data_IF_672211964733
#
_entry.id   IF_672211964733
#
_cell.length_a   1.000
_cell.length_b   1.000
_cell.length_c   1.000
_cell.angle_alpha   90.00
_cell.angle_beta   90.00
_cell.angle_gamma   90.00
#
_symmetry.space_group_name_H-M   'P 1'
#
loop_
_entity.id
_entity.type
_entity.pdbx_description
1 polymer ?
#
# COMPACT_ATOMS: atom_id res chain seq x y z
N UNK A 1 22.93 -15.48 7.20
CA UNK A 1 21.23 -16.10 7.36
C UNK A 1 20.28 -15.86 8.24
N UNK A 2 19.99 -14.02 7.87
CA UNK A 2 18.88 -13.45 8.88
C UNK A 2 17.67 -14.30 8.80
N UNK A 3 17.25 -15.05 9.79
CA UNK A 3 15.69 -16.32 9.71
C UNK A 3 15.12 -14.85 10.01
N UNK A 4 14.43 -14.59 8.92
CA UNK A 4 13.11 -14.12 8.47
C UNK A 4 12.35 -14.77 9.22
N UNK A 5 11.69 -15.03 10.37
CA UNK A 5 10.44 -15.71 10.77
C UNK A 5 9.63 -16.38 9.42
N UNK A 6 9.56 -18.14 9.80
CA UNK A 6 8.25 -18.04 8.03
C UNK A 6 7.45 -17.90 8.44
N UNK A 7 6.46 -17.17 9.12
CA UNK A 7 5.16 -16.64 9.03
C UNK A 7 5.00 -14.81 8.49
N UNK A 8 6.41 -13.91 8.33
CA UNK A 8 6.50 -12.67 7.33
C UNK A 8 6.34 -13.39 5.88
N UNK A 9 6.69 -14.64 5.24
CA UNK A 9 6.77 -14.95 3.73
C UNK A 9 5.17 -15.45 3.95
N UNK A 10 4.67 -15.78 4.74
CA UNK A 10 3.10 -16.22 4.63
C UNK A 10 1.76 -14.52 4.42
N UNK A 11 2.80 -14.03 5.70
CA UNK A 11 1.68 -12.67 5.60
C UNK A 11 1.82 -12.18 4.50
N UNK A 12 3.08 -11.78 3.72
CA UNK A 12 3.26 -11.41 2.71
C UNK A 12 2.52 -11.60 1.39
N UNK A 13 3.02 -12.94 1.19
CA UNK A 13 1.69 -14.00 0.41
C UNK A 13 0.41 -13.59 0.62
N UNK A 14 -0.14 -13.49 1.99
CA UNK A 14 -1.42 -13.30 1.92
C UNK A 14 -1.93 -11.91 2.01
N UNK A 15 -1.15 -10.89 1.91
CA UNK A 15 -1.02 -9.40 1.56
C UNK A 15 -0.99 -9.16 0.19
N UNK A 16 -0.25 -10.13 -0.85
CA UNK A 16 -0.68 -10.27 -1.87
C UNK A 16 -1.52 -10.38 -2.67
N UNK A 17 -2.43 -11.27 -1.94
CA UNK A 17 -3.24 -12.07 -2.26
C UNK A 17 -4.92 -11.38 -2.13
N UNK A 18 -4.42 -9.81 -1.82
CA UNK A 18 -5.36 -9.25 -0.97
C UNK A 18 -6.18 -9.97 0.47
N UNK A 19 -5.46 -11.07 1.44
CA UNK A 19 -6.59 -11.76 2.11
C UNK A 19 -5.75 -11.25 3.69
N UNK A 20 -6.55 -10.15 3.66
CA UNK A 20 -5.66 -9.28 4.84
C UNK A 20 -5.87 -9.63 6.24
N UNK A 21 -7.28 -10.46 6.57
CA UNK A 21 -7.68 -11.12 7.49
C UNK A 21 -6.66 -12.53 7.95
N UNK A 22 -6.21 -12.91 6.82
CA UNK A 22 -5.72 -14.08 7.12
C UNK A 22 -4.23 -13.70 7.78
N UNK A 23 -3.74 -12.88 7.13
CA UNK A 23 -2.27 -12.11 7.58
C UNK A 23 -2.75 -11.45 8.81
N UNK A 24 -3.54 -10.93 9.33
CA UNK A 24 -4.02 -10.70 10.96
C UNK A 24 -4.03 -11.95 11.72
N UNK A 25 -4.63 -12.62 11.79
CA UNK A 25 -5.00 -14.17 11.95
C UNK A 25 -3.67 -14.48 11.97
N UNK A 26 -2.74 -15.10 10.66
CA UNK A 26 -1.22 -15.64 11.12
C UNK A 26 -0.51 -14.60 12.04
N UNK A 27 -0.73 -13.55 11.99
CA UNK A 27 0.25 -12.60 13.00
C UNK A 27 0.00 -12.69 14.39
N UNK A 28 -1.27 -12.82 14.82
CA UNK A 28 -2.03 -12.37 16.07
C UNK A 28 -1.85 -14.23 16.98
N UNK A 29 -1.70 -15.02 15.92
CA UNK A 29 -1.62 -16.66 16.60
C UNK A 29 -0.54 -16.91 16.73
N UNK A 30 0.68 -16.38 15.86
CA UNK A 30 2.37 -16.74 16.14
C UNK A 30 2.57 -15.70 17.33
N UNK A 31 2.00 -14.30 17.44
CA UNK A 31 2.82 -13.40 18.18
C UNK A 31 2.01 -13.14 19.56
N UNK A 32 0.96 -13.93 19.92
CA UNK A 32 -0.11 -14.16 20.68
C UNK A 32 -0.76 -12.58 20.95
N UNK A 33 -0.75 -11.42 19.96
CA UNK A 33 -0.89 -10.18 20.48
C UNK A 33 -2.14 -9.51 20.22
N UNK A 34 -2.83 -7.97 20.43
CA UNK A 34 -4.08 -8.23 20.30
C UNK A 34 -4.10 -7.75 18.94
N UNK A 35 -5.70 -7.49 18.37
CA UNK A 35 -6.33 -8.28 16.89
C UNK A 35 -5.73 -6.41 16.69
N UNK A 36 -5.96 -5.49 17.89
CA UNK A 36 -5.42 -3.75 16.84
C UNK A 36 -3.72 -3.85 16.92
N UNK A 37 -3.31 -4.52 17.56
CA UNK A 37 -1.73 -4.90 17.50
C UNK A 37 -1.64 -5.34 16.35
N UNK A 38 -1.94 -6.45 15.84
CA UNK A 38 -2.14 -7.49 14.47
C UNK A 38 -2.63 -6.36 13.39
N UNK A 39 -3.65 -5.91 13.68
CA UNK A 39 -4.00 -5.11 12.24
C UNK A 39 -2.68 -4.22 12.14
N UNK A 40 -2.58 -3.17 12.88
CA UNK A 40 -1.02 -2.08 12.95
C UNK A 40 -0.17 -3.04 12.17
N UNK A 41 0.15 -3.83 12.66
CA UNK A 41 1.42 -4.26 11.97
C UNK A 41 1.28 -5.12 10.68
N UNK A 42 0.04 -5.57 10.18
CA UNK A 42 -0.07 -6.03 9.12
C UNK A 42 -0.07 -4.75 7.87
N UNK A 43 -0.84 -3.71 8.66
CA UNK A 43 -1.08 -2.62 7.68
C UNK A 43 0.04 -2.06 7.50
N UNK A 44 0.97 -1.88 8.43
CA UNK A 44 2.26 -1.21 7.84
C UNK A 44 3.28 -2.36 7.33
N UNK A 45 3.17 -3.32 7.12
CA UNK A 45 3.71 -4.07 6.14
C UNK A 45 3.25 -3.76 4.92
N UNK A 46 1.87 -4.08 4.74
CA UNK A 46 0.95 -3.71 3.65
C UNK A 46 1.42 -2.98 2.93
N UNK A 47 1.75 -1.52 3.51
CA UNK A 47 1.88 -0.13 3.16
C UNK A 47 3.46 0.08 3.05
N UNK A 48 4.60 -0.66 3.26
CA UNK A 48 6.14 -0.80 3.08
C UNK A 48 6.07 -1.27 1.78
N UNK A 49 5.03 -2.73 1.57
CA UNK A 49 5.48 -3.25 0.50
C UNK A 49 4.55 -2.63 -0.97
N UNK A 50 3.53 -1.87 -0.71
CA UNK A 50 3.17 -0.76 -1.71
C UNK A 50 4.40 -0.05 -1.87
N UNK A 51 5.15 0.75 -0.95
CA UNK A 51 6.02 2.02 -0.89
C UNK A 51 7.00 1.22 -2.23
N UNK A 52 7.33 -0.25 -1.79
CA UNK A 52 8.59 -0.82 -2.43
C UNK A 52 8.10 -1.37 -4.03
N UNK A 53 6.66 -1.36 -4.27
CA UNK A 53 6.10 -1.89 -5.28
C UNK A 53 5.76 -3.43 -5.81
N UNK A 54 6.23 -3.75 -4.55
CA UNK A 54 6.11 -5.55 -4.39
C UNK A 54 4.58 -6.00 -4.59
N UNK A 55 3.55 -5.10 -4.26
CA UNK A 55 1.81 -5.32 -4.18
C UNK A 55 1.52 -4.51 -4.83
N UNK A 56 1.13 -4.62 -6.46
CA UNK A 56 0.31 -4.12 -6.70
C UNK A 56 -1.49 -3.85 -6.43
N UNK A 57 -1.57 -2.94 -5.31
CA UNK A 57 -3.11 -3.03 -5.00
C UNK A 57 -4.14 -3.55 -5.97
N UNK A 58 -4.55 -4.56 -5.93
CA UNK A 58 -5.88 -4.57 -7.34
C UNK A 58 -6.53 -3.54 -7.13
N UNK A 59 -6.35 -2.72 -8.14
CA UNK A 59 -7.40 -1.45 -8.35
C UNK A 59 -8.40 -1.90 -9.07
N UNK A 60 -9.26 -1.99 -8.25
CA UNK A 60 -10.73 -1.24 -8.97
C UNK A 60 -10.62 0.34 -9.21
N UNK A 61 -10.07 0.38 -10.11
CA UNK A 61 -9.91 2.00 -10.30
C UNK A 61 -9.66 2.72 -11.56
N UNK A 62 -10.06 2.67 -12.53
CA UNK A 62 -9.56 3.66 -13.55
C UNK A 62 -11.03 4.15 -14.15
N UNK A 63 -11.65 4.98 -13.47
CA UNK A 63 -12.07 6.43 -13.81
C UNK A 63 -12.14 7.34 -12.69
N UNK A 64 -11.43 8.66 -13.53
CA UNK A 64 -11.64 9.54 -12.70
C UNK A 64 -10.25 10.06 -12.21
N UNK A 65 -9.27 9.83 -12.55
CA UNK A 65 -7.41 10.67 -11.93
C UNK A 65 -6.76 10.85 -13.61
N UNK A 66 -7.51 10.97 -14.83
CA UNK A 66 -7.07 11.62 -15.50
C UNK A 66 -7.91 12.94 -16.25
N UNK A 67 -8.75 13.65 -15.22
CA UNK A 67 -9.23 14.91 -15.14
C UNK A 67 -8.31 15.94 -14.89
N UNK A 68 -7.44 16.09 -14.14
CA UNK A 68 -6.71 17.40 -13.75
C UNK A 68 -5.54 17.84 -14.14
N UNK A 69 -5.62 17.41 -15.62
CA UNK A 69 -3.94 18.24 -16.20
C UNK A 69 -4.55 18.72 -17.60
N UNK A 70 -6.10 19.26 -18.00
CA UNK A 70 -5.88 20.09 -19.20
C UNK A 70 -6.82 21.82 -19.10
N UNK A 71 -6.40 22.40 -17.46
CA UNK A 71 -7.04 23.86 -17.79
C UNK A 71 -5.84 24.67 -17.37
N UNK A 72 -4.61 24.38 -17.31
CA UNK A 72 -3.58 24.83 -16.73
C UNK A 72 -2.68 25.89 -17.43
N UNK A 73 -2.93 26.04 -18.75
CA UNK A 73 -2.10 26.97 -19.41
C UNK A 73 -2.53 28.08 -20.36
N UNK A 74 -3.04 29.20 -19.78
CA UNK A 74 -3.70 30.44 -20.20
C UNK A 74 -3.77 31.60 -19.48
N UNK A 75 -2.67 32.36 -19.65
CA UNK A 75 -2.54 34.01 -19.08
C UNK A 75 -1.17 34.14 -18.40
N UNK A 76 -0.19 33.83 -18.86
CA UNK A 76 1.43 34.46 -18.42
C UNK A 76 1.86 34.79 -19.70
N UNK A 77 0.58 35.91 -19.86
CA UNK A 77 0.82 36.45 -21.21
C UNK A 77 0.61 37.90 -21.18
N UNK A 78 1.94 38.61 -19.63
CA UNK A 78 1.58 39.46 -19.66
C UNK A 78 2.80 40.40 -18.97
N UNK A 79 3.95 39.82 -18.96
CA UNK A 79 5.36 40.43 -17.95
C UNK A 79 6.78 40.18 -19.19
N UNK A 80 6.38 40.08 -20.07
CA UNK A 80 7.74 39.85 -21.02
C UNK A 80 7.34 41.49 -22.29
N UNK A 81 7.17 42.20 -22.25
CA UNK A 81 7.71 44.02 -23.22
C UNK A 81 8.01 44.87 -21.96
N UNK A 82 8.87 45.22 -21.57
CA UNK A 82 9.58 46.01 -21.68
C UNK A 82 11.24 45.94 -22.34
#
# INVERSE_FOLDING_TARGET
MSQEPPSLDIIKQQLRQGQKIEAIKTLREESGIGLKEAKEQVDAIQAKMIADGEVLPKASGCAGALILFAAGLGSFSAWMLT
#
